data_IF_085900414688
#
_entry.id   IF_085900414688
#
_cell.length_a   1.000
_cell.length_b   1.000
_cell.length_c   1.000
_cell.angle_alpha   90.00
_cell.angle_beta   90.00
_cell.angle_gamma   90.00
#
_symmetry.space_group_name_H-M   'P 1'
#
loop_
_entity.id
_entity.type
_entity.pdbx_description
1 polymer ?
#
# COMPACT_ATOMS: atom_id res chain seq x y z
N UNK A 1 20.13 58.90 -38.88
CA UNK A 1 20.08 60.16 -38.74
C UNK A 1 19.31 60.49 -37.36
N UNK A 2 20.05 61.09 -36.31
CA UNK A 2 20.09 62.25 -35.62
C UNK A 2 18.42 62.54 -34.89
N UNK A 3 18.26 62.82 -33.87
CA UNK A 3 19.26 63.55 -32.51
C UNK A 3 18.62 63.05 -31.38
N UNK A 4 19.34 62.58 -30.14
CA UNK A 4 20.49 63.68 -29.32
C UNK A 4 19.95 64.59 -28.59
N UNK A 5 19.89 65.05 -27.43
CA UNK A 5 19.89 65.98 -26.32
C UNK A 5 18.66 65.86 -25.61
N UNK A 6 18.21 65.91 -23.99
CA UNK A 6 19.23 66.83 -23.03
C UNK A 6 19.21 65.96 -21.91
N UNK A 7 20.78 66.60 -20.99
CA UNK A 7 20.81 66.53 -19.79
C UNK A 7 20.04 67.33 -19.38
N UNK A 8 19.74 67.14 -17.90
CA UNK A 8 19.99 68.17 -16.53
C UNK A 8 20.38 67.69 -15.63
N UNK A 9 21.47 68.08 -14.64
CA UNK A 9 21.64 67.83 -13.43
C UNK A 9 21.21 69.05 -12.53
N UNK A 10 20.93 68.10 -11.40
CA UNK A 10 20.92 68.66 -9.59
C UNK A 10 21.54 68.21 -8.59
N UNK A 11 22.71 68.54 -7.98
CA UNK A 11 23.28 67.79 -6.97
C UNK A 11 22.94 69.06 -5.63
N UNK A 12 22.87 68.39 -4.48
CA UNK A 12 23.88 68.88 -3.28
C UNK A 12 23.38 67.90 -1.85
N UNK A 13 24.49 67.61 -1.36
CA UNK A 13 24.40 67.14 0.40
C UNK A 13 23.77 67.02 1.34
N UNK A 14 24.04 65.73 1.93
CA UNK A 14 24.89 65.59 3.44
C UNK A 14 24.02 66.11 4.72
N UNK A 15 23.19 65.06 5.30
CA UNK A 15 23.40 65.14 6.63
C UNK A 15 23.79 64.00 7.61
N UNK A 16 24.40 64.05 8.60
CA UNK A 16 25.12 63.09 9.43
C UNK A 16 24.43 61.96 10.04
N UNK A 17 25.96 61.12 10.27
CA UNK A 17 25.75 59.87 10.84
C UNK A 17 25.24 59.54 12.82
N UNK A 18 24.59 58.62 12.90
CA UNK A 18 24.77 58.14 13.91
C UNK A 18 24.74 56.30 14.23
N UNK A 19 25.52 55.59 14.31
CA UNK A 19 25.95 54.46 14.45
C UNK A 19 25.15 53.23 14.88
N UNK A 20 25.14 51.73 14.08
CA UNK A 20 25.99 50.77 14.86
C UNK A 20 25.74 49.49 14.28
N UNK A 21 26.58 48.86 14.42
CA UNK A 21 26.59 47.57 13.82
C UNK A 21 26.43 46.64 12.61
N UNK A 22 27.30 46.62 11.94
CA UNK A 22 27.43 45.12 11.36
C UNK A 22 26.91 44.15 11.68
N UNK A 23 26.16 43.21 10.32
CA UNK A 23 25.85 42.00 10.34
C UNK A 23 25.20 42.09 9.04
N UNK A 24 25.55 41.22 8.46
CA UNK A 24 25.05 40.43 7.49
C UNK A 24 26.36 38.96 7.13
N UNK A 25 26.00 37.90 7.26
CA UNK A 25 24.93 37.23 6.13
C UNK A 25 24.05 36.28 6.93
N UNK A 26 22.60 35.91 6.36
CA UNK A 26 22.63 34.63 5.60
C UNK A 26 21.02 34.59 5.17
N UNK A 27 20.54 34.25 4.04
CA UNK A 27 19.54 34.05 3.16
C UNK A 27 18.79 32.79 4.28
N UNK A 28 18.14 33.01 5.33
CA UNK A 28 17.26 31.99 5.73
C UNK A 28 16.11 31.61 4.61
N UNK A 29 16.13 31.43 3.77
CA UNK A 29 15.19 30.52 3.18
C UNK A 29 15.33 29.63 3.35
N UNK A 30 13.86 29.29 4.73
CA UNK A 30 13.70 27.87 5.20
C UNK A 30 12.89 27.64 4.45
N UNK A 31 13.24 26.46 3.58
CA UNK A 31 12.79 25.66 2.46
C UNK A 31 12.20 24.60 3.70
N UNK A 32 10.31 24.91 2.98
CA UNK A 32 9.26 23.56 3.88
C UNK A 32 9.90 22.33 4.03
N UNK A 33 9.51 21.70 4.65
CA UNK A 33 9.86 20.26 4.75
C UNK A 33 9.57 19.48 3.60
N UNK A 34 10.20 19.46 2.75
CA UNK A 34 10.35 18.57 1.48
C UNK A 34 9.60 17.36 2.25
N UNK A 35 8.14 17.19 1.15
CA UNK A 35 7.74 15.62 1.47
C UNK A 35 8.68 14.57 1.05
N UNK A 36 9.22 13.95 2.00
CA UNK A 36 10.43 13.02 1.41
C UNK A 36 9.78 11.53 1.43
N UNK A 37 8.67 11.32 0.22
CA UNK A 37 8.09 10.21 -0.24
C UNK A 37 9.40 10.41 -1.89
N UNK A 38 10.43 9.73 -1.71
CA UNK A 38 10.97 8.85 -2.56
C UNK A 38 10.02 9.18 -3.79
N UNK A 39 10.63 9.77 -5.02
CA UNK A 39 9.91 9.94 -5.90
C UNK A 39 9.69 8.00 -6.48
N UNK A 40 8.80 7.72 -7.13
CA UNK A 40 8.72 6.36 -7.43
C UNK A 40 10.23 6.37 -8.10
N UNK A 41 10.86 5.03 -8.36
CA UNK A 41 11.73 4.23 -8.93
C UNK A 41 11.36 3.69 -10.16
N UNK A 42 12.60 3.49 -11.11
CA UNK A 42 11.65 2.39 -12.25
C UNK A 42 11.40 1.13 -11.61
N UNK A 43 12.47 0.76 -10.51
CA UNK A 43 12.46 -0.73 -9.90
C UNK A 43 11.13 -0.50 -8.95
N UNK A 44 10.30 0.27 -8.42
CA UNK A 44 9.23 0.28 -8.23
C UNK A 44 8.09 -0.01 -8.87
N UNK A 45 8.09 0.77 -9.94
CA UNK A 45 7.44 0.59 -11.23
C UNK A 45 7.19 -0.87 -11.29
N UNK A 46 8.79 -1.15 -11.54
CA UNK A 46 8.88 -2.91 -12.07
C UNK A 46 7.99 -3.81 -11.05
N UNK A 47 8.41 -3.39 -9.44
CA UNK A 47 8.23 -4.17 -8.60
C UNK A 47 6.46 -4.62 -8.41
N UNK A 48 5.90 -3.34 -9.28
CA UNK A 48 4.31 -3.45 -8.97
C UNK A 48 3.95 -3.72 -10.25
N UNK A 49 4.82 -3.74 -11.68
CA UNK A 49 4.03 -4.42 -12.59
C UNK A 49 4.21 -6.40 -12.45
N UNK A 50 5.25 -6.72 -11.54
CA UNK A 50 5.31 -8.11 -11.47
C UNK A 50 4.05 -8.42 -10.12
N UNK A 51 4.12 -7.80 -9.35
CA UNK A 51 3.03 -7.71 -8.70
C UNK A 51 1.57 -8.15 -9.25
N UNK A 52 1.22 -7.21 -10.05
CA UNK A 52 0.07 -7.30 -11.01
C UNK A 52 -0.14 -8.72 -11.61
N UNK A 53 1.31 -8.74 -12.08
CA UNK A 53 1.48 -9.89 -13.34
C UNK A 53 0.96 -11.29 -11.86
N UNK A 54 1.46 -11.34 -10.58
CA UNK A 54 1.47 -12.91 -10.08
C UNK A 54 0.22 -12.99 -9.27
N UNK A 55 -0.68 -11.29 -9.39
CA UNK A 55 -2.44 -11.73 -8.93
C UNK A 55 -3.14 -11.88 -10.10
N UNK A 56 -2.89 -11.70 -11.36
CA UNK A 56 -3.25 -12.40 -12.18
C UNK A 56 -3.16 -13.82 -12.22
N UNK A 57 -1.54 -14.11 -12.53
CA UNK A 57 -1.77 -15.19 -12.55
C UNK A 57 -2.19 -16.70 -11.51
N UNK A 58 -2.47 -15.67 -10.47
CA UNK A 58 -2.90 -16.56 -9.35
C UNK A 58 -4.74 -16.72 -9.51
N UNK A 59 -4.98 -15.22 -10.02
CA UNK A 59 -6.89 -15.78 -10.30
C UNK A 59 -6.76 -16.33 -11.35
N UNK A 60 -6.33 -16.30 -12.44
CA UNK A 60 -6.57 -17.15 -13.64
C UNK A 60 -6.38 -18.79 -12.70
N UNK A 61 -5.17 -19.28 -12.38
CA UNK A 61 -5.23 -20.52 -11.72
C UNK A 61 -6.45 -20.96 -10.75
N UNK A 62 -6.58 -20.32 -10.12
CA UNK A 62 -7.78 -20.54 -8.70
C UNK A 62 -9.33 -20.37 -9.62
N UNK A 63 -9.46 -19.49 -10.76
CA UNK A 63 -10.84 -19.79 -11.45
C UNK A 63 -10.56 -21.17 -12.81
N UNK A 64 -9.77 -21.57 -12.98
CA UNK A 64 -9.34 -22.48 -13.58
C UNK A 64 -9.98 -23.72 -12.83
N UNK A 65 -9.38 -24.08 -11.72
CA UNK A 65 -9.78 -24.89 -10.67
C UNK A 65 -10.99 -25.00 -9.83
N UNK A 66 -11.34 -23.87 -9.57
CA UNK A 66 -12.83 -23.58 -9.66
C UNK A 66 -13.65 -24.29 -10.42
N UNK A 67 -13.52 -23.62 -11.57
CA UNK A 67 -14.42 -24.40 -13.03
C UNK A 67 -14.68 -25.66 -13.01
N UNK A 68 -13.12 -26.43 -12.35
CA UNK A 68 -13.24 -28.05 -12.37
C UNK A 68 -14.25 -28.72 -11.22
N UNK A 69 -14.62 -27.90 -10.63
CA UNK A 69 -15.52 -28.36 -9.21
C UNK A 69 -16.94 -28.78 -9.72
N UNK A 70 -17.83 -29.39 -9.23
CA UNK A 70 -19.14 -29.53 -9.60
C UNK A 70 -20.13 -28.10 -9.64
N UNK A 71 -20.78 -27.59 -10.29
CA UNK A 71 -21.38 -26.29 -10.44
C UNK A 71 -22.52 -26.63 -8.92
N UNK A 72 -22.28 -25.48 -8.37
CA UNK A 72 -23.15 -25.32 -6.53
C UNK A 72 -24.64 -25.58 -7.55
N UNK A 73 -25.75 -26.22 -6.49
CA UNK A 73 -26.77 -26.47 -6.32
C UNK A 73 -27.79 -24.78 -6.59
N UNK A 74 -28.99 -24.58 -7.59
CA UNK A 74 -29.61 -23.61 -7.70
C UNK A 74 -30.38 -23.44 -5.58
N UNK A 75 -30.09 -24.10 -5.07
CA UNK A 75 -30.47 -23.61 -3.59
C UNK A 75 -28.92 -23.98 -2.68
N UNK A 76 -28.32 -22.83 -2.37
CA UNK A 76 -27.42 -22.67 -1.97
C UNK A 76 -27.18 -22.59 -0.27
N UNK A 77 -27.28 -24.04 0.48
CA UNK A 77 -26.99 -23.17 1.76
C UNK A 77 -25.82 -23.62 1.81
N UNK A 78 -25.41 -23.15 3.61
CA UNK A 78 -24.53 -22.43 4.20
C UNK A 78 -23.15 -23.58 4.09
N UNK A 79 -23.98 -25.28 4.59
CA UNK A 79 -23.26 -26.54 4.15
C UNK A 79 -22.53 -26.70 2.96
N UNK A 80 -23.73 -26.04 1.48
CA UNK A 80 -22.86 -26.57 0.39
C UNK A 80 -21.64 -25.22 0.34
N UNK A 81 -21.74 -24.22 0.28
CA UNK A 81 -20.75 -23.10 0.40
C UNK A 81 -19.19 -23.55 1.25
N UNK A 82 -19.57 -24.08 2.07
CA UNK A 82 -18.64 -24.40 2.86
C UNK A 82 -17.74 -25.62 2.59
N UNK A 83 -18.92 -26.86 2.08
CA UNK A 83 -18.23 -28.09 1.20
C UNK A 83 -17.60 -27.49 -0.10
N UNK A 84 -18.29 -26.54 -0.80
CA UNK A 84 -17.32 -26.07 -2.17
C UNK A 84 -15.98 -25.06 -1.74
N UNK A 85 -16.17 -24.43 -0.82
CA UNK A 85 -15.02 -23.72 -0.29
C UNK A 85 -13.72 -25.17 -0.20
N UNK A 86 -13.79 -26.00 0.90
CA UNK A 86 -13.07 -26.64 1.14
C UNK A 86 -12.37 -27.26 -0.33
N UNK A 87 -13.25 -28.07 -0.94
CA UNK A 87 -13.19 -28.40 -2.26
C UNK A 87 -11.94 -27.83 -3.29
N UNK A 88 -12.23 -26.25 -2.86
CA UNK A 88 -11.65 -25.49 -4.01
C UNK A 88 -9.93 -25.12 -3.16
N UNK A 89 -9.95 -24.98 -1.79
CA UNK A 89 -9.09 -25.00 -1.35
C UNK A 89 -7.88 -25.90 -1.21
N UNK A 90 -8.45 -27.03 -1.03
CA UNK A 90 -7.52 -28.30 -1.21
C UNK A 90 -6.56 -28.38 -2.85
N UNK A 91 -8.10 -28.34 -4.17
CA UNK A 91 -7.08 -27.80 -5.14
C UNK A 91 -6.21 -26.80 -5.34
N UNK A 92 -5.95 -25.60 -5.11
CA UNK A 92 -5.44 -24.89 -4.74
C UNK A 92 -4.28 -25.04 -3.98
N UNK A 93 -4.24 -25.38 -2.90
CA UNK A 93 -3.01 -26.04 -1.84
C UNK A 93 -2.07 -27.08 -2.80
N UNK A 94 -2.47 -28.30 -3.37
CA UNK A 94 -2.01 -28.95 -3.89
C UNK A 94 -1.48 -28.13 -5.43
N UNK A 95 -1.93 -27.47 -6.17
CA UNK A 95 -1.40 -26.56 -7.10
C UNK A 95 -0.19 -25.73 -6.93
N UNK A 96 -0.28 -25.08 -5.85
CA UNK A 96 0.12 -24.16 -5.06
C UNK A 96 1.30 -24.98 -4.11
N UNK A 97 2.03 -26.39 -3.94
CA UNK A 97 2.19 -26.76 -2.84
C UNK A 97 3.37 -26.12 -2.12
N UNK A 98 4.34 -25.52 -3.57
CA UNK A 98 5.69 -24.83 -3.38
C UNK A 98 6.05 -23.47 -2.86
N UNK A 99 4.02 -22.76 -2.92
CA UNK A 99 4.33 -21.65 -2.89
C UNK A 99 4.60 -21.32 -1.47
N UNK A 100 5.58 -20.28 -0.91
CA UNK A 100 5.99 -19.88 -0.10
C UNK A 100 5.51 -17.86 0.44
N UNK A 101 5.94 -17.72 1.39
CA UNK A 101 6.18 -16.06 1.46
C UNK A 101 6.78 -15.14 0.34
N UNK A 102 5.95 -14.62 0.07
CA UNK A 102 7.13 -13.23 -1.05
C UNK A 102 7.00 -13.78 -2.09
N UNK A 103 6.78 -15.07 -2.67
CA UNK A 103 6.17 -15.28 -4.60
C UNK A 103 5.16 -14.13 -4.80
N UNK A 104 4.09 -13.67 -4.04
CA UNK A 104 3.50 -12.69 -4.55
C UNK A 104 3.46 -11.10 -4.25
N UNK A 105 3.11 -10.87 -3.06
CA UNK A 105 4.02 -9.63 -2.56
C UNK A 105 5.38 -10.20 -2.47
N UNK A 106 6.10 -9.52 -3.64
CA UNK A 106 7.94 -9.61 -3.87
C UNK A 106 8.48 -8.74 -2.50
N UNK A 107 9.90 -8.74 -2.19
CA UNK A 107 10.41 -8.02 -1.43
C UNK A 107 10.46 -6.37 -2.11
N UNK A 108 10.48 -6.17 -3.56
CA UNK A 108 10.39 -4.74 -4.21
C UNK A 108 8.91 -4.96 -4.15
N UNK A 109 8.12 -5.22 -4.31
CA UNK A 109 6.71 -5.10 -3.86
C UNK A 109 6.35 -4.50 -2.42
N UNK A 110 6.91 -4.87 -1.10
CA UNK A 110 6.82 -4.73 -0.01
C UNK A 110 7.14 -3.43 -0.22
N UNK A 111 8.46 -3.23 -0.24
CA UNK A 111 8.40 -1.73 -0.37
C UNK A 111 7.84 -0.81 -0.86
N UNK A 112 7.58 -0.89 -1.68
CA UNK A 112 6.57 0.17 -2.46
C UNK A 112 5.05 0.43 -1.74
N UNK A 113 4.67 -1.09 -1.16
CA UNK A 113 3.61 -1.10 -0.23
C UNK A 113 3.91 -0.52 0.72
N UNK A 114 5.06 -0.79 1.59
CA UNK A 114 4.94 -0.23 2.93
C UNK A 114 5.38 1.36 2.85
N UNK A 115 5.80 2.11 1.36
CA UNK A 115 5.88 3.49 1.09
C UNK A 115 4.02 4.16 0.56
N UNK A 116 3.70 3.17 -0.16
CA UNK A 116 2.71 3.62 0.37
C UNK A 116 1.56 3.73 1.81
N UNK A 117 1.61 2.77 2.55
CA UNK A 117 1.04 2.54 3.52
C UNK A 117 1.95 3.82 4.81
N UNK A 118 2.90 4.09 4.70
CA UNK A 118 3.37 5.22 5.47
C UNK A 118 2.72 6.53 4.79
N UNK A 119 2.61 6.79 3.22
CA UNK A 119 1.65 7.78 3.21
C UNK A 119 0.00 7.82 3.68
N UNK A 120 -0.47 7.18 3.55
CA UNK A 120 -1.35 7.06 4.27
C UNK A 120 -2.25 6.87 5.59
N UNK A 121 -1.11 6.33 6.35
CA UNK A 121 -1.17 6.29 8.08
C UNK A 121 -0.26 7.19 8.32
N UNK A 122 0.00 8.50 7.56
CA UNK A 122 0.86 10.04 8.14
C UNK A 122 -0.59 11.22 8.52
N UNK A 123 -0.03 11.84 9.75
CA UNK A 123 -0.36 12.68 10.39
C UNK A 123 -1.52 12.35 11.38
N UNK A 124 -2.67 12.88 11.75
CA UNK A 124 -3.34 12.59 13.08
C UNK A 124 -4.76 11.24 12.47
N UNK A 125 -5.40 11.55 11.35
CA UNK A 125 -6.23 11.09 10.86
C UNK A 125 -5.77 9.30 10.41
N UNK A 126 -4.20 9.40 10.02
CA UNK A 126 -3.55 8.43 9.43
C UNK A 126 -3.27 7.39 10.69
N UNK A 127 -2.37 8.12 11.73
CA UNK A 127 -2.74 7.90 13.18
C UNK A 127 -3.75 6.96 13.66
N UNK A 128 -5.18 7.51 13.35
CA UNK A 128 -6.44 7.15 13.91
C UNK A 128 -6.67 6.37 13.35
N UNK A 129 -6.64 6.13 11.69
CA UNK A 129 -6.86 4.78 10.98
C UNK A 129 -5.72 3.72 10.91
N UNK A 130 -4.23 3.73 11.31
CA UNK A 130 -3.90 3.02 12.01
C UNK A 130 -4.37 2.23 13.49
N UNK A 131 -4.56 2.84 14.15
CA UNK A 131 -5.48 2.65 15.48
C UNK A 131 -6.70 1.72 15.27
N UNK A 132 -7.99 2.41 14.07
CA UNK A 132 -8.48 1.62 14.10
C UNK A 132 -8.38 -0.19 13.62
N UNK A 133 -7.62 -0.36 12.89
CA UNK A 133 -6.85 -1.69 12.32
C UNK A 133 -6.32 -2.52 13.33
N UNK A 134 -5.68 -1.81 14.37
CA UNK A 134 -5.33 -2.37 15.44
C UNK A 134 -6.09 -3.07 16.35
N UNK A 135 -7.11 -2.02 16.64
CA UNK A 135 -8.61 -2.46 17.57
C UNK A 135 -8.97 -4.17 17.01
N UNK A 136 -9.18 -4.22 15.20
CA UNK A 136 -10.07 -5.19 15.12
C UNK A 136 -8.67 -6.75 15.01
N UNK A 137 -7.70 -6.84 15.52
CA UNK A 137 -6.44 -7.11 15.26
C UNK A 137 -7.02 -8.48 16.33
N UNK A 138 -7.14 -9.88 15.35
CA UNK A 138 -7.41 -10.68 16.72
C UNK A 138 -6.11 -11.61 17.81
N UNK A 139 -5.25 -10.58 17.29
CA UNK A 139 -4.18 -11.06 18.35
C UNK A 139 -3.08 -12.20 17.37
N UNK A 140 -2.33 -13.01 18.52
CA UNK A 140 -1.31 -13.58 17.54
C UNK A 140 -2.12 -14.96 16.97
N UNK A 141 -2.14 -14.65 15.43
CA UNK A 141 -2.69 -15.60 14.11
C UNK A 141 -1.54 -16.47 13.32
N UNK A 142 -0.99 -17.43 13.58
CA UNK A 142 -0.07 -18.19 12.82
C UNK A 142 -0.60 -18.13 11.15
N UNK A 143 0.48 -17.40 10.29
CA UNK A 143 0.11 -16.92 9.11
C UNK A 143 1.02 -17.98 8.47
N UNK A 144 0.22 -18.62 7.14
CA UNK A 144 1.21 -19.47 6.59
C UNK A 144 0.87 -19.81 5.16
N UNK A 145 1.28 -19.32 3.66
CA UNK A 145 0.76 -19.47 2.71
C UNK A 145 -0.14 -21.31 2.46
N UNK A 146 -1.11 -21.00 1.98
CA UNK A 146 -1.84 -21.88 1.58
C UNK A 146 -2.70 -22.40 2.99
N UNK A 147 -2.30 -21.71 3.94
CA UNK A 147 -3.33 -21.68 5.31
C UNK A 147 -4.89 -21.51 5.11
N UNK A 148 -5.65 -22.16 5.70
CA UNK A 148 -6.89 -21.45 6.03
C UNK A 148 -6.73 -20.52 6.76
N UNK A 149 -7.76 -19.35 6.58
CA UNK A 149 -7.57 -18.30 7.58
C UNK A 149 -9.16 -18.89 8.15
N UNK A 150 -8.79 -18.71 9.61
CA UNK A 150 -9.40 -19.09 10.84
C UNK A 150 -10.79 -18.49 10.64
N UNK A 151 -11.76 -19.19 10.95
CA UNK A 151 -13.16 -18.97 10.95
C UNK A 151 -13.64 -17.87 12.15
N UNK A 152 -13.27 -18.73 13.03
CA UNK A 152 -13.34 -17.80 14.65
C UNK A 152 -13.06 -16.02 14.76
N UNK A 153 -12.16 -16.03 14.05
CA UNK A 153 -11.62 -14.53 13.70
C UNK A 153 -12.68 -13.57 12.84
N UNK A 154 -13.02 -12.50 13.11
CA UNK A 154 -13.27 -11.64 12.44
C UNK A 154 -12.90 -11.03 11.05
N UNK A 155 -13.49 -11.28 9.70
CA UNK A 155 -12.98 -10.44 8.91
C UNK A 155 -12.42 -8.92 9.36
N UNK A 156 -11.56 -8.24 9.78
CA UNK A 156 -11.01 -7.10 9.70
C UNK A 156 -11.46 -6.62 8.31
N UNK A 157 -11.81 -4.75 8.31
CA UNK A 157 -12.49 -4.34 7.24
C UNK A 157 -10.78 -3.93 6.82
N UNK A 158 -10.65 -3.90 5.75
CA UNK A 158 -9.60 -2.43 5.44
C UNK A 158 -9.94 -1.35 4.71
N UNK A 159 -9.92 -0.53 5.73
CA UNK A 159 -10.31 0.84 5.31
C UNK A 159 -10.11 1.33 3.54
N UNK A 160 -10.90 2.08 3.42
CA UNK A 160 -11.13 2.82 1.91
C UNK A 160 -9.92 3.45 1.56
N UNK A 161 -9.43 4.45 2.29
CA UNK A 161 -8.36 4.75 2.00
C UNK A 161 -7.23 4.22 1.40
N UNK A 162 -7.01 3.05 2.39
CA UNK A 162 -5.78 2.12 2.24
C UNK A 162 -5.81 1.38 0.44
N UNK A 163 -7.75 0.56 0.77
CA UNK A 163 -8.25 0.23 -0.68
C UNK A 163 -7.51 1.25 -2.02
N UNK A 164 -7.73 2.65 -1.65
CA UNK A 164 -7.78 3.53 -2.71
C UNK A 164 -6.50 3.79 -2.81
N UNK A 165 -5.08 3.58 -2.37
CA UNK A 165 -4.15 3.57 -2.34
C UNK A 165 -3.20 2.25 -2.99
N UNK A 166 -3.57 1.17 -2.59
CA UNK A 166 -2.79 -0.34 -2.98
C UNK A 166 -3.04 -0.45 -4.56
N UNK A 167 -2.49 -1.28 -5.53
CA UNK A 167 -2.96 -1.92 -6.18
C UNK A 167 -4.46 -2.44 -6.64
N UNK A 168 -5.30 -2.13 -7.28
CA UNK A 168 -6.75 -3.15 -7.60
C UNK A 168 -6.43 -4.93 -7.74
N UNK A 169 -6.61 -5.63 -6.88
CA UNK A 169 -6.82 -7.04 -7.04
C UNK A 169 -8.27 -7.62 -8.18
N UNK A 170 -7.88 -8.60 -8.54
CA UNK A 170 -9.10 -9.65 -8.74
C UNK A 170 -9.81 -9.91 -8.04
N UNK A 171 -11.21 -10.14 -8.17
CA UNK A 171 -12.55 -10.48 -7.39
C UNK A 171 -12.57 -11.51 -6.58
N UNK A 172 -11.46 -12.44 -7.23
CA UNK A 172 -11.20 -13.96 -6.20
C UNK A 172 -9.58 -13.61 -5.13
N UNK A 173 -9.62 -12.35 -5.00
CA UNK A 173 -8.59 -11.52 -3.75
C UNK A 173 -9.13 -10.90 -3.07
N UNK A 174 -8.81 -10.38 -1.99
CA UNK A 174 -8.93 -9.46 -0.90
C UNK A 174 -7.74 -8.94 -0.26
N UNK A 175 -7.82 -7.66 0.12
CA UNK A 175 -6.54 -7.10 0.96
C UNK A 175 -6.95 -7.56 2.84
N UNK A 176 -6.58 -7.66 3.26
CA UNK A 176 -6.96 -8.24 4.76
C UNK A 176 -5.18 -7.43 5.59
N UNK A 177 -5.64 -6.98 6.69
CA UNK A 177 -4.65 -7.06 8.35
C UNK A 177 -4.70 -7.93 9.27
N UNK A 178 -3.71 -8.60 9.80
CA UNK A 178 -4.05 -8.99 10.77
C UNK A 178 -2.65 -8.29 11.68
N UNK A 179 -3.17 -7.52 12.78
CA UNK A 179 -2.00 -6.74 13.23
C UNK A 179 -1.21 -5.53 12.00
N UNK A 180 0.08 -5.96 12.58
CA UNK A 180 0.87 -5.13 11.79
C UNK A 180 1.14 -5.76 9.98
N UNK A 181 0.42 -7.03 10.04
CA UNK A 181 0.65 -7.72 8.60
C UNK A 181 -0.80 -7.83 7.75
N UNK A 182 0.12 -7.23 6.03
CA UNK A 182 -1.16 -7.37 5.18
C UNK A 182 -1.26 -8.92 4.60
N UNK A 183 -2.23 -8.97 4.55
CA UNK A 183 -2.43 -10.83 4.32
C UNK A 183 -3.48 -10.37 2.53
N UNK A 184 -2.94 -11.32 1.32
CA UNK A 184 -3.88 -11.62 -0.03
C UNK A 184 -4.57 -12.98 0.75
N UNK A 185 -6.06 -12.56 0.64
CA UNK A 185 -7.01 -13.42 1.31
C UNK A 185 -7.84 -13.85 -0.11
N UNK A 186 -7.53 -15.26 -0.16
CA UNK A 186 -8.47 -15.73 -1.35
C UNK A 186 -9.73 -16.09 -0.88
N UNK A 187 -10.82 -15.17 -1.28
CA UNK A 187 -12.56 -15.29 -0.87
C UNK A 187 -12.90 -16.49 -0.93
N UNK A 188 -12.70 -17.18 -2.08
CA UNK A 188 -13.83 -18.24 -2.49
C UNK A 188 -12.97 -19.95 -1.80
N UNK A 189 -11.76 -19.60 -1.69
CA UNK A 189 -10.91 -20.77 -1.42
C UNK A 189 -10.30 -20.74 0.67
N UNK A 190 -10.95 -18.97 0.76
CA UNK A 190 -10.68 -19.03 2.41
C UNK A 190 -9.40 -19.53 2.66
N UNK A 191 -8.07 -19.03 1.55
CA UNK A 191 -6.76 -19.70 2.19
C UNK A 191 -6.03 -18.38 1.85
N UNK A 192 -4.90 -18.10 2.71
CA UNK A 192 -3.99 -17.39 2.58
C UNK A 192 -3.14 -17.19 1.00
N UNK A 193 -2.82 -16.47 0.18
CA UNK A 193 -2.66 -16.64 -0.73
C UNK A 193 -1.06 -16.18 -0.83
N UNK A 194 -0.80 -14.87 0.20
CA UNK A 194 0.81 -14.63 -0.01
C UNK A 194 0.31 -13.48 1.41
N UNK A 195 1.47 -13.24 2.27
CA UNK A 195 1.35 -11.83 3.05
C UNK A 195 2.75 -11.44 2.97
N UNK A 196 2.71 -10.05 3.47
CA UNK A 196 4.16 -9.63 4.30
C UNK A 196 3.58 -8.95 5.44
N UNK A 197 5.11 -9.40 6.28
CA UNK A 197 5.30 -8.61 7.54
C UNK A 197 4.96 -7.18 7.94
N UNK A 198 5.54 -6.38 8.97
CA UNK A 198 5.86 -5.15 8.93
C UNK A 198 4.77 -4.00 8.26
N UNK A 199 3.87 -4.62 7.34
CA UNK A 199 2.78 -3.47 6.46
C UNK A 199 2.84 -1.73 7.04
N UNK A 200 2.69 -1.78 8.55
CA UNK A 200 2.85 -0.49 8.66
C UNK A 200 4.28 -0.17 9.12
N UNK A 201 4.50 1.46 8.92
CA UNK A 201 5.81 2.36 9.01
C UNK A 201 6.16 2.07 10.59
N UNK A 202 7.34 1.50 10.92
CA UNK A 202 8.13 1.56 11.90
C UNK A 202 7.92 3.36 12.68
#
# INVERSE_FOLDING_TARGET
MKALYALLTAAIVSGSACAHADRSPDPTAVQPPANTARPMSEADAKGLAEFNERVTAYAALHQKLEASLPSKPAETTQAVIHQHQLALARLMVEARKDAKQGDIITPATQLVFRQVLARVFRGEEGRELKASILDENPGNVGLKVNASYPDEIPRSTVPPQVLSALPKLPADLEYRFIGDRLILLDVHAHTIADYMDKAFPV
#
